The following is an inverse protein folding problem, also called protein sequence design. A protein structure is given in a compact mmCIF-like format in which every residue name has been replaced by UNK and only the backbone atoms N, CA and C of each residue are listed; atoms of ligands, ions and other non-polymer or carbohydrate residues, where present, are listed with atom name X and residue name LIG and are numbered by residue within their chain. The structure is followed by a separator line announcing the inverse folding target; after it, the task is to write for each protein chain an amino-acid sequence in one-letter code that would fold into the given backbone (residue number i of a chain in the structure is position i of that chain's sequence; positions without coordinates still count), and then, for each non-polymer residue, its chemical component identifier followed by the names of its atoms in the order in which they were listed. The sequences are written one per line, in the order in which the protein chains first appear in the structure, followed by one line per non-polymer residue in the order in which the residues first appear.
data_IF_685631660111
#
_entry.id   IF_685631660111
#
_cell.length_a   1.000
_cell.length_b   1.000
_cell.length_c   1.000
_cell.angle_alpha   90.00
_cell.angle_beta   90.00
_cell.angle_gamma   90.00
#
_symmetry.space_group_name_H-M   'P 1'
#
loop_
_entity.id
_entity.type
_entity.pdbx_description
1 polymer ?
#
# COMPACT_ATOMS: atom_id res chain seq x y z
N UNK A 1 2.46 5.59 -22.62
CA UNK A 1 2.94 4.22 -22.23
C UNK A 1 4.16 5.25 -21.37
N UNK A 2 4.82 5.51 -22.04
CA UNK A 2 6.15 6.84 -22.01
C UNK A 2 5.54 7.76 -20.60
N UNK A 3 4.72 8.48 -20.28
CA UNK A 3 4.12 9.17 -19.43
C UNK A 3 4.21 8.64 -17.91
N UNK A 4 3.37 7.37 -17.74
CA UNK A 4 3.00 6.34 -16.66
C UNK A 4 4.28 6.23 -16.26
N UNK A 5 5.53 5.74 -17.23
CA UNK A 5 6.83 5.09 -16.50
C UNK A 5 7.73 6.11 -16.12
N UNK A 6 7.78 8.12 -16.41
CA UNK A 6 8.29 8.95 -15.68
C UNK A 6 7.30 9.06 -14.31
N UNK A 7 5.79 9.18 -14.49
CA UNK A 7 5.12 9.53 -12.61
C UNK A 7 5.75 8.56 -11.92
N UNK A 8 6.06 6.59 -12.20
CA UNK A 8 6.00 5.85 -11.34
C UNK A 8 7.86 6.13 -11.05
N UNK A 9 8.37 6.81 -11.73
CA UNK A 9 9.85 7.11 -11.67
C UNK A 9 9.82 8.37 -10.44
N UNK A 10 9.38 9.21 -10.41
CA UNK A 10 9.56 10.55 -10.05
C UNK A 10 8.71 10.63 -8.73
N UNK A 11 8.00 9.59 -8.26
CA UNK A 11 7.18 8.92 -6.92
C UNK A 11 8.59 8.16 -6.38
N UNK A 12 9.37 7.15 -7.02
CA UNK A 12 10.88 6.49 -6.73
C UNK A 12 11.43 7.61 -5.62
N UNK A 13 11.83 8.55 -6.74
CA UNK A 13 12.32 9.70 -6.49
C UNK A 13 12.32 10.42 -5.32
N UNK A 14 11.04 10.69 -4.95
CA UNK A 14 10.22 11.80 -3.86
C UNK A 14 10.16 10.79 -2.47
N UNK A 15 10.12 9.42 -2.40
CA UNK A 15 10.47 8.54 -1.50
C UNK A 15 11.97 8.65 -1.01
N UNK A 16 12.50 8.45 -1.67
CA UNK A 16 14.02 8.71 -1.48
C UNK A 16 14.68 10.00 -0.60
N UNK A 17 14.02 10.61 -0.91
CA UNK A 17 14.59 11.84 -0.85
C UNK A 17 14.63 11.92 0.60
N UNK A 18 12.68 11.49 0.81
CA UNK A 18 11.90 11.95 1.71
C UNK A 18 12.92 11.35 3.09
N UNK A 19 13.25 9.47 2.84
CA UNK A 19 14.10 8.95 3.38
C UNK A 19 15.36 9.60 4.16
N UNK A 20 16.21 10.01 2.54
CA UNK A 20 17.56 10.57 3.18
C UNK A 20 17.28 11.93 3.69
N UNK A 21 16.23 12.51 3.51
CA UNK A 21 15.66 13.79 5.04
C UNK A 21 15.43 13.46 6.59
N UNK A 22 14.44 12.58 6.22
CA UNK A 22 14.66 11.72 7.96
C UNK A 22 15.61 11.43 8.68
N UNK A 23 16.43 10.68 7.48
CA UNK A 23 17.83 10.23 7.89
C UNK A 23 18.45 11.58 8.46
N UNK A 24 18.65 12.89 8.01
CA UNK A 24 19.35 13.92 8.07
C UNK A 24 19.15 14.52 9.88
N UNK A 25 17.30 14.62 9.85
CA UNK A 25 16.56 15.47 10.91
C UNK A 25 16.86 14.27 11.84
N UNK A 26 16.46 13.09 11.76
CA UNK A 26 16.24 12.13 12.90
C UNK A 26 17.57 11.02 13.13
N UNK A 27 18.29 10.60 12.19
CA UNK A 27 19.35 10.11 12.29
C UNK A 27 18.35 8.66 12.05
N UNK A 28 19.45 7.40 11.54
CA UNK A 28 19.76 6.34 10.78
C UNK A 28 18.75 5.39 11.23
N UNK A 29 18.00 5.69 12.72
CA UNK A 29 16.66 5.17 13.11
C UNK A 29 15.37 5.27 12.32
N UNK A 30 15.13 6.61 12.06
CA UNK A 30 13.91 7.38 12.08
C UNK A 30 13.29 6.69 10.22
N UNK A 31 14.08 6.29 9.66
CA UNK A 31 14.04 5.49 7.91
C UNK A 31 13.91 3.92 8.17
N UNK A 32 14.43 3.51 9.08
CA UNK A 32 14.66 2.13 8.90
C UNK A 32 13.14 1.73 9.62
N UNK A 33 13.07 2.26 10.86
CA UNK A 33 11.90 1.85 11.40
C UNK A 33 10.58 2.25 10.69
N UNK A 34 10.28 3.62 9.38
CA UNK A 34 9.42 3.40 8.87
C UNK A 34 9.50 2.40 7.66
N UNK A 35 10.25 2.24 7.03
CA UNK A 35 11.05 0.93 5.98
C UNK A 35 10.24 -0.53 6.76
N UNK A 36 10.61 -0.97 8.05
CA UNK A 36 10.26 -2.18 8.72
C UNK A 36 8.73 -1.94 9.06
N UNK A 37 7.98 -0.91 9.17
CA UNK A 37 6.62 -0.70 9.74
C UNK A 37 6.02 -0.69 7.87
N UNK A 38 6.51 -0.59 6.89
CA UNK A 38 5.83 -0.68 5.82
C UNK A 38 5.81 -2.17 5.11
N UNK A 39 6.98 -2.73 5.48
CA UNK A 39 6.74 -4.00 5.62
C UNK A 39 6.20 -4.80 6.05
N UNK A 40 5.84 -4.34 7.65
CA UNK A 40 4.99 -4.85 8.10
C UNK A 40 3.57 -5.31 7.49
N UNK A 41 3.43 -3.66 7.29
CA UNK A 41 1.95 -3.55 6.75
C UNK A 41 1.43 -4.38 5.48
N UNK A 42 2.79 -4.59 4.74
CA UNK A 42 2.57 -5.25 2.99
C UNK A 42 1.53 -6.83 3.64
N UNK A 43 2.34 -7.28 5.62
CA UNK A 43 2.14 -8.78 5.80
C UNK A 43 1.24 -8.87 6.37
N UNK A 44 0.38 -7.52 6.54
CA UNK A 44 -0.62 -8.13 7.37
C UNK A 44 -1.81 -9.12 7.23
N UNK A 45 -2.30 -10.04 7.57
CA UNK A 45 -2.93 -10.80 6.68
C UNK A 45 -4.08 -10.88 7.24
N UNK A 46 -4.76 -10.47 5.70
CA UNK A 46 -6.83 -9.75 5.87
C UNK A 46 -6.85 -11.71 5.68
N UNK A 47 -8.09 -11.70 5.56
CA UNK A 47 -8.94 -13.05 5.30
C UNK A 47 -9.61 -13.02 3.23
N UNK A 48 -9.24 -14.02 3.07
CA UNK A 48 -8.92 -14.45 1.81
C UNK A 48 -10.11 -13.98 0.43
N UNK A 49 -11.07 -13.41 1.44
CA UNK A 49 -12.08 -12.66 0.29
C UNK A 49 -12.05 -11.53 0.59
N UNK A 50 -11.28 -10.46 1.35
CA UNK A 50 -11.00 -9.49 1.14
C UNK A 50 -9.75 -8.94 0.78
N UNK A 51 -9.47 -8.29 -0.21
CA UNK A 51 -8.52 -7.99 -1.15
C UNK A 51 -8.06 -6.44 -0.28
N UNK A 52 -6.72 -6.71 0.61
CA UNK A 52 -6.11 -5.29 1.37
C UNK A 52 -6.36 -3.93 0.55
N UNK A 53 -6.62 -3.28 1.06
CA UNK A 53 -7.01 -1.92 0.64
C UNK A 53 -5.85 -1.01 0.41
N UNK A 54 -4.93 -1.19 1.26
CA UNK A 54 -3.72 -1.23 1.62
C UNK A 54 -3.15 0.25 2.08
N UNK A 55 -4.64 0.70 3.14
CA UNK A 55 -4.91 1.78 3.89
C UNK A 55 -3.33 2.02 4.88
N UNK A 56 -3.39 0.74 5.51
CA UNK A 56 -1.86 0.99 6.86
C UNK A 56 -0.82 1.46 6.01
N UNK A 57 -0.42 1.45 5.09
CA UNK A 57 1.02 1.98 4.04
C UNK A 57 0.52 3.31 3.37
N UNK A 58 -0.59 3.35 3.47
CA UNK A 58 -1.04 5.12 3.41
C UNK A 58 -1.12 6.23 4.07
N UNK A 59 -1.24 5.42 5.45
CA UNK A 59 -1.61 6.40 6.86
C UNK A 59 0.16 6.56 6.70
N UNK A 60 1.18 5.58 6.52
CA UNK A 60 2.67 5.42 6.74
C UNK A 60 2.84 6.45 6.00
N UNK A 61 2.62 6.81 4.63
CA UNK A 61 3.30 7.51 3.34
C UNK A 61 2.58 8.91 3.65
N UNK A 62 1.72 9.12 4.48
CA UNK A 62 0.87 10.28 5.26
C UNK A 62 0.32 10.64 3.35
N UNK A 63 0.15 9.73 2.76
CA UNK A 63 -1.18 9.94 1.63
C UNK A 63 -2.73 9.78 1.88
N UNK A 64 -3.09 9.88 3.43
CA UNK A 64 -4.61 9.61 3.74
C UNK A 64 -4.84 11.36 3.24
N UNK A 65 -3.72 12.17 3.81
CA UNK A 65 -4.15 13.80 3.97
C UNK A 65 -4.35 14.36 2.68
N UNK A 66 -4.06 13.72 1.31
CA UNK A 66 -4.34 14.15 -0.15
C UNK A 66 -5.38 13.26 -0.42
N UNK A 67 -6.45 13.69 -1.08
CA UNK A 67 -7.34 12.99 -1.94
C UNK A 67 -6.19 12.52 -3.54
N UNK A 68 -6.75 11.64 -4.00
CA UNK A 68 -6.11 11.57 -5.39
C UNK A 68 -7.11 11.29 -6.24
N UNK A 69 -6.72 11.12 -7.72
CA UNK A 69 -7.85 10.61 -8.61
C UNK A 69 -8.40 9.48 -8.22
N UNK A 70 -7.63 8.33 -7.77
CA UNK A 70 -8.08 7.09 -7.20
C UNK A 70 -8.93 6.88 -6.06
N UNK A 71 -9.10 8.30 -5.69
CA UNK A 71 -10.20 7.93 -4.55
C UNK A 71 -12.00 7.97 -5.34
N UNK A 72 -11.19 9.19 -6.27
CA UNK A 72 -13.19 9.78 -6.84
C UNK A 72 -13.24 8.44 -7.64
N UNK A 73 -12.38 8.00 -8.29
CA UNK A 73 -13.02 6.95 -9.85
C UNK A 73 -13.14 5.35 -9.42
N UNK A 74 -12.79 4.97 -8.06
CA UNK A 74 -12.65 3.89 -7.53
C UNK A 74 -12.97 2.58 -8.84
N UNK A 75 -11.99 2.51 -9.10
CA UNK A 75 -11.68 1.84 -10.50
C UNK A 75 -11.64 0.69 -10.58
N UNK A 76 -12.22 -0.03 -11.03
CA UNK A 76 -12.59 -2.16 -10.67
C UNK A 76 -11.72 -2.68 -10.35
N UNK A 77 -10.42 -2.42 -10.34
CA UNK A 77 -9.15 -2.99 -9.75
C UNK A 77 -8.90 -2.72 -8.14
N UNK A 78 -9.52 -1.84 -7.53
CA UNK A 78 -9.50 -1.46 -6.09
C UNK A 78 -10.24 -1.22 -5.51
N UNK A 79 -11.39 -1.98 -6.18
CA UNK A 79 -13.23 -2.16 -6.05
C UNK A 79 -12.91 -3.44 -4.65
N UNK A 80 -13.22 -3.14 -3.04
CA UNK A 80 -13.69 -4.47 -3.21
C UNK A 80 -14.66 -5.60 -3.44
N UNK A 81 -14.27 -6.18 -4.22
CA UNK A 81 -14.92 -7.52 -4.99
C UNK A 81 -15.06 -8.35 -3.78
N UNK A 82 -16.75 -8.15 -3.33
CA UNK A 82 -17.11 -9.30 -2.17
C UNK A 82 -17.53 -10.16 -2.77
N UNK A 83 -16.59 -11.42 -2.99
CA UNK A 83 -16.98 -12.68 -3.28
C UNK A 83 -17.93 -13.90 -2.25
N UNK A 84 -18.37 -14.65 -2.64
CA UNK A 84 -19.24 -15.37 -1.59
C UNK A 84 -18.06 -15.64 -0.17
N UNK A 85 -17.94 -15.68 1.20
CA UNK A 85 -16.59 -15.45 1.98
C UNK A 85 -16.70 -16.66 2.30
N UNK A 86 -17.81 -18.11 2.04
CA UNK A 86 -17.59 -19.38 1.97
C UNK A 86 -16.97 -20.29 1.06
N UNK A 87 -17.14 -19.65 -0.11
CA UNK A 87 -16.59 -20.41 -0.92
C UNK A 87 -15.20 -19.95 -1.12
N UNK A 88 -14.66 -18.71 -0.87
CA UNK A 88 -13.35 -18.53 -1.18
C UNK A 88 -12.75 -19.29 0.08
N UNK A 89 -13.04 -19.39 1.48
CA UNK A 89 -12.17 -19.77 2.29
C UNK A 89 -12.25 -21.26 2.08
N UNK A 90 -13.21 -21.77 1.86
CA UNK A 90 -13.51 -23.59 1.24
C UNK A 90 -12.21 -23.71 0.43
N UNK A 91 -11.89 -22.57 -0.63
CA UNK A 91 -10.60 -22.95 -1.63
C UNK A 91 -9.65 -22.59 -1.21
N UNK A 92 -9.21 -21.78 0.12
CA UNK A 92 -8.10 -21.60 0.74
C UNK A 92 -7.41 -22.80 1.08
N UNK A 93 -8.89 -23.06 2.08
CA UNK A 93 -8.71 -24.30 3.04
C UNK A 93 -8.53 -25.44 2.47
N UNK A 94 -8.38 -25.68 1.51
CA UNK A 94 -8.65 -26.81 -0.05
C UNK A 94 -9.70 -27.82 0.26
N UNK A 95 -10.94 -27.83 0.60
CA UNK A 95 -11.79 -28.00 1.32
C UNK A 95 -13.00 -28.55 -0.19
N UNK A 96 -12.41 -27.30 -1.11
CA UNK A 96 -13.40 -27.58 -2.43
C UNK A 96 -12.49 -27.47 -3.32
#
# INVERSE_FOLDING_TARGET
VTKCKTLLQFAESREQMNMAMLCNAQGLHAPLRLKMELQAADKVGRLPFLPSSGLMGEVLTGRDEEIGFEDILNTAEFREQLAQPHAVVERHLGLL
#
